data_IF_055966035220
#
_entry.id   IF_055966035220
#
_cell.length_a   1.000
_cell.length_b   1.000
_cell.length_c   1.000
_cell.angle_alpha   90.00
_cell.angle_beta   90.00
_cell.angle_gamma   90.00
#
_symmetry.space_group_name_H-M   'P 1'
#
loop_
_entity.id
_entity.type
_entity.pdbx_description
1 polymer ?
#
# COMPACT_ATOMS: atom_id res chain seq x y z
N UNK A 1 -11.66 0.16 21.83
CA UNK A 1 -10.67 -0.89 20.71
C UNK A 1 -10.01 0.54 19.49
N UNK A 2 -8.98 0.40 19.16
CA UNK A 2 -7.92 1.20 18.31
C UNK A 2 -8.54 0.92 17.12
N UNK A 3 -9.08 2.20 16.41
CA UNK A 3 -9.36 2.20 14.88
C UNK A 3 -8.59 1.77 14.23
N UNK A 4 -8.98 0.78 13.32
CA UNK A 4 -7.82 0.19 12.50
C UNK A 4 -8.82 0.57 10.72
N UNK A 5 -7.96 1.70 9.83
CA UNK A 5 -8.48 1.33 8.65
C UNK A 5 -7.99 -0.10 7.75
N UNK A 6 -8.25 -0.50 6.84
CA UNK A 6 -8.34 -1.04 5.92
C UNK A 6 -8.19 -1.29 4.13
N UNK A 7 -7.94 -1.41 3.36
CA UNK A 7 -7.90 -1.05 2.01
C UNK A 7 -7.21 -1.55 1.60
N UNK A 8 -8.26 -2.31 -0.04
CA UNK A 8 -7.62 -3.51 -1.03
C UNK A 8 -7.77 -2.75 -2.14
N UNK A 9 -6.25 -3.14 -3.42
CA UNK A 9 -6.13 -2.52 -3.64
C UNK A 9 -5.42 -3.31 -5.27
N UNK A 10 -6.10 -3.28 -6.37
CA UNK A 10 -5.10 -3.78 -7.48
C UNK A 10 -4.08 -3.25 -8.04
N UNK A 11 -2.90 -3.69 -8.04
CA UNK A 11 -1.97 -3.20 -8.36
C UNK A 11 -1.71 -3.69 -9.86
N UNK A 12 -1.42 -2.33 -11.22
CA UNK A 12 -0.73 -3.37 -12.11
C UNK A 12 0.62 -2.43 -12.64
N UNK A 13 1.37 -3.18 -13.05
CA UNK A 13 2.82 -2.56 -13.80
C UNK A 13 3.29 -3.48 -14.99
N UNK A 14 3.59 -3.09 -15.98
CA UNK A 14 3.92 -3.85 -17.01
C UNK A 14 3.51 -5.64 -17.63
N UNK A 15 2.06 -5.05 -17.64
CA UNK A 15 1.09 -5.86 -17.90
C UNK A 15 0.81 -6.95 -16.87
N UNK A 16 1.34 -7.13 -15.53
CA UNK A 16 1.82 -7.93 -14.70
C UNK A 16 0.48 -6.83 -13.67
N UNK A 17 -0.52 -8.35 -12.94
CA UNK A 17 -1.15 -7.79 -12.14
C UNK A 17 -1.39 -8.00 -10.60
N UNK A 18 -1.60 -7.57 -9.33
CA UNK A 18 -1.64 -7.74 -8.12
C UNK A 18 -2.30 -7.37 -7.61
N UNK A 19 -2.83 -7.98 -6.28
CA UNK A 19 -3.93 -7.64 -5.03
C UNK A 19 -2.78 -7.01 -4.18
N UNK A 20 -3.40 -5.85 -3.35
CA UNK A 20 -2.59 -5.29 -2.31
C UNK A 20 -3.39 -5.28 -1.01
N UNK A 21 -3.86 -5.26 -0.06
CA UNK A 21 -4.29 -5.25 1.20
C UNK A 21 -3.25 -4.36 2.30
N UNK A 22 -3.85 -3.73 2.34
CA UNK A 22 -3.29 -2.48 3.62
C UNK A 22 -3.74 -1.97 4.66
N UNK A 23 -3.69 -2.54 6.43
CA UNK A 23 -3.88 -2.18 7.33
C UNK A 23 -3.40 -0.78 8.02
N UNK A 24 -3.94 0.09 8.68
CA UNK A 24 -3.55 1.24 9.39
C UNK A 24 -3.78 1.34 10.55
N UNK A 25 -3.51 0.97 11.86
CA UNK A 25 -4.17 1.65 12.91
C UNK A 25 -4.01 3.44 13.39
N UNK A 26 -5.03 3.31 14.36
CA UNK A 26 -4.53 5.23 14.77
C UNK A 26 -3.66 5.00 15.74
N UNK A 27 -3.36 3.57 16.56
CA UNK A 27 -2.13 3.77 17.40
C UNK A 27 -0.88 3.04 16.63
N UNK A 28 0.50 3.44 16.41
CA UNK A 28 1.71 2.97 16.30
C UNK A 28 1.44 1.11 16.18
N UNK A 29 2.22 0.62 15.63
CA UNK A 29 2.43 -0.81 15.21
C UNK A 29 1.42 -1.69 14.77
N UNK A 30 0.36 -1.21 14.01
CA UNK A 30 -0.46 -1.76 13.08
C UNK A 30 -0.43 -1.18 11.76
N UNK A 31 0.60 -1.11 10.89
CA UNK A 31 0.71 -0.78 9.83
C UNK A 31 1.45 -1.54 9.02
N UNK A 32 0.51 -2.42 8.45
CA UNK A 32 0.61 -3.72 7.74
C UNK A 32 0.29 -3.98 6.04
N UNK A 33 1.18 -4.17 4.93
CA UNK A 33 0.72 -4.53 4.15
C UNK A 33 0.84 -6.06 3.83
N UNK A 34 -0.23 -6.81 2.46
CA UNK A 34 0.27 -8.00 2.36
C UNK A 34 -0.13 -8.27 0.93
N UNK A 35 0.57 -8.33 -0.18
CA UNK A 35 0.51 -9.12 -1.80
C UNK A 35 0.16 -9.87 -1.99
N UNK A 36 -0.71 -10.27 -3.04
CA UNK A 36 -0.67 -11.55 -3.84
C UNK A 36 -1.14 -11.03 -5.28
N UNK A 37 -0.18 -11.95 -6.44
CA UNK A 37 1.08 -13.15 -5.86
C UNK A 37 2.06 -12.62 -5.44
N UNK A 38 2.45 -12.79 -4.34
CA UNK A 38 4.20 -12.35 -3.68
C UNK A 38 5.37 -11.70 -4.63
N UNK A 39 5.46 -12.26 -6.17
CA UNK A 39 5.99 -12.20 -6.54
C UNK A 39 6.73 -10.45 -7.64
N UNK A 40 5.44 -10.31 -7.43
CA UNK A 40 4.93 -8.86 -7.66
C UNK A 40 5.78 -7.98 -7.08
N UNK A 41 5.42 -7.61 -5.65
CA UNK A 41 6.18 -6.82 -4.57
C UNK A 41 7.72 -7.47 -4.61
N UNK A 42 7.51 -8.99 -4.89
CA UNK A 42 8.77 -9.74 -4.35
C UNK A 42 8.89 -10.06 -3.05
N UNK A 43 7.50 -9.64 -2.06
CA UNK A 43 7.46 -10.07 -1.13
C UNK A 43 5.99 -10.65 -0.35
N UNK A 44 5.35 -10.81 0.27
CA UNK A 44 4.45 -10.99 0.54
C UNK A 44 3.63 -10.62 1.55
N UNK A 45 4.28 -9.76 2.44
CA UNK A 45 4.09 -8.75 3.39
C UNK A 45 5.12 -7.62 3.95
N UNK A 46 4.80 -6.75 4.60
CA UNK A 46 5.66 -5.90 5.08
C UNK A 46 4.89 -5.00 6.07
N UNK A 47 5.94 -3.42 6.29
CA UNK A 47 5.36 -2.79 7.22
C UNK A 47 5.07 -1.25 6.21
N UNK A 48 3.84 -0.66 6.26
CA UNK A 48 3.57 0.58 5.87
C UNK A 48 3.60 1.59 6.27
N UNK A 49 4.41 3.14 5.74
CA UNK A 49 4.62 3.94 6.31
C UNK A 49 3.99 5.13 5.12
N UNK A 50 3.87 6.07 5.99
CA UNK A 50 2.91 7.43 5.49
C UNK A 50 4.21 8.75 5.11
N UNK A 51 3.84 9.34 4.29
CA UNK A 51 4.91 10.38 4.07
C UNK A 51 4.33 11.42 2.90
N UNK A 52 3.52 12.71 3.68
CA UNK A 52 2.80 13.42 2.80
C UNK A 52 1.33 12.75 1.88
N UNK A 53 1.40 12.68 0.64
CA UNK A 53 0.42 12.15 0.32
C UNK A 53 0.84 10.66 -0.64
N UNK A 54 1.93 10.02 0.11
CA UNK A 54 2.59 8.70 -0.41
C UNK A 54 2.33 7.99 0.74
N UNK A 55 1.77 6.25 0.39
CA UNK A 55 2.27 5.24 1.06
C UNK A 55 3.35 4.16 0.70
N UNK A 56 4.11 4.17 1.26
CA UNK A 56 4.99 3.29 0.85
C UNK A 56 5.07 2.36 1.84
N UNK A 57 5.81 0.87 1.17
CA UNK A 57 5.33 -0.41 0.75
C UNK A 57 6.96 -0.76 1.30
N UNK A 58 7.18 -0.94 2.78
CA UNK A 58 8.43 -1.50 3.49
C UNK A 58 8.65 -3.03 3.64
N UNK A 59 10.17 -3.64 3.91
CA UNK A 59 10.04 -4.54 4.74
C UNK A 59 9.81 -4.60 5.95
N UNK A 60 9.45 -5.81 6.37
CA UNK A 60 9.05 -6.04 7.61
C UNK A 60 10.41 -6.07 8.76
N UNK A 61 10.62 -5.15 8.96
CA UNK A 61 12.34 -4.84 9.81
C UNK A 61 12.56 -4.56 11.22
N UNK A 62 11.16 -4.34 11.37
CA UNK A 62 11.08 -3.56 13.19
C UNK A 62 10.80 -2.12 13.24
N UNK A 63 12.49 -1.68 12.34
CA UNK A 63 12.81 -0.71 12.26
C UNK A 63 12.59 0.41 10.47
N UNK A 64 12.49 1.00 10.18
CA UNK A 64 12.09 1.81 8.64
C UNK A 64 13.36 2.35 8.74
N UNK A 65 14.26 3.08 9.30
CA UNK A 65 15.89 2.96 9.10
C UNK A 65 15.95 2.16 8.98
N UNK A 66 16.57 2.23 7.41
CA UNK A 66 17.31 0.74 6.43
C UNK A 66 16.09 -0.24 5.50
N UNK A 67 15.12 -0.18 6.13
CA UNK A 67 13.95 -0.71 5.38
C UNK A 67 13.83 -0.75 3.51
N UNK A 68 13.77 -1.82 3.09
CA UNK A 68 13.70 -1.86 1.91
C UNK A 68 12.51 -1.43 1.45
N UNK A 69 12.53 -0.87 0.02
CA UNK A 69 11.00 0.21 -0.64
C UNK A 69 10.50 -1.11 -1.16
N UNK A 70 9.56 -1.79 -1.66
CA UNK A 70 8.99 -2.40 -2.56
C UNK A 70 8.39 -1.69 -3.28
N UNK A 71 7.45 -0.74 -2.99
CA UNK A 71 7.05 0.06 -3.88
C UNK A 71 6.70 1.43 -2.67
N UNK A 72 5.84 2.24 -3.86
CA UNK A 72 5.05 3.46 -3.24
C UNK A 72 3.88 3.82 -4.41
N UNK A 73 2.88 4.15 -3.79
CA UNK A 73 1.54 4.76 -3.92
C UNK A 73 1.50 6.16 -4.01
N UNK A 74 0.72 6.62 -4.89
CA UNK A 74 0.71 8.02 -4.73
C UNK A 74 -1.31 8.20 -4.59
N UNK A 75 -1.32 8.60 -3.62
CA UNK A 75 -2.11 8.87 -3.00
C UNK A 75 -3.03 10.52 -2.94
N UNK A 76 -4.26 10.66 -3.42
CA UNK A 76 -4.87 11.63 -3.97
C UNK A 76 -4.25 12.72 -2.38
N UNK A 77 -4.83 13.82 -2.49
CA UNK A 77 -4.45 14.90 -1.26
C UNK A 77 -6.02 15.20 -0.72
N UNK A 78 -6.79 14.26 -0.77
CA UNK A 78 -8.28 14.26 -0.20
C UNK A 78 -7.92 12.85 0.56
N UNK A 79 -7.01 11.64 0.38
CA UNK A 79 -6.82 10.96 1.28
C UNK A 79 -7.85 9.62 0.87
N UNK A 80 -7.21 8.30 1.11
CA UNK A 80 -7.98 6.90 0.81
C UNK A 80 -9.23 6.86 1.50
N UNK A 81 -9.74 7.46 2.92
CA UNK A 81 -10.26 7.77 3.36
C UNK A 81 -11.99 8.38 2.37
N UNK A 82 -11.51 9.51 1.25
CA UNK A 82 -12.37 10.37 0.50
C UNK A 82 -12.57 9.48 -0.72
N UNK A 83 -11.82 9.60 -1.01
CA UNK A 83 -11.76 8.62 -2.56
C UNK A 83 -12.31 7.44 -2.95
N UNK A 84 -13.14 7.26 -4.13
CA UNK A 84 -14.33 6.43 -4.69
C UNK A 84 -13.33 5.10 -4.89
N UNK A 85 -14.60 4.07 -4.51
CA UNK A 85 -13.58 2.79 -4.99
C UNK A 85 -13.97 3.24 -6.82
N UNK A 86 -12.88 2.33 -7.23
CA UNK A 86 -12.47 2.41 -8.35
C UNK A 86 -11.19 3.66 -8.99
N UNK A 87 -11.06 4.41 -7.90
CA UNK A 87 -10.23 5.82 -8.21
C UNK A 87 -9.04 4.79 -8.54
N UNK A 88 -8.40 5.18 -9.64
CA UNK A 88 -6.82 4.91 -10.20
C UNK A 88 -6.08 5.93 -9.51
N UNK A 89 -4.81 5.40 -9.10
CA UNK A 89 -3.82 6.08 -9.08
C UNK A 89 -2.57 5.77 -9.25
N UNK A 90 -1.28 6.55 -9.37
CA UNK A 90 -0.13 6.25 -9.84
C UNK A 90 0.87 5.80 -8.48
N UNK A 91 1.94 5.02 -8.96
CA UNK A 91 2.60 3.92 -7.98
C UNK A 91 4.13 3.65 -8.89
N UNK A 92 4.74 3.61 -8.02
CA UNK A 92 6.12 2.98 -8.29
C UNK A 92 6.66 1.86 -7.93
N UNK A 93 6.92 0.82 -8.50
CA UNK A 93 7.57 -0.48 -7.67
C UNK A 93 8.50 -1.01 -8.03
N UNK A 94 9.11 -1.18 -7.06
CA UNK A 94 11.27 -1.44 -7.08
C UNK A 94 11.12 -2.34 -8.58
N UNK A 95 10.62 -3.56 -8.70
CA UNK A 95 10.81 -4.46 -9.54
C UNK A 95 10.06 -3.58 -11.02
N UNK A 96 9.02 -3.57 -11.17
CA UNK A 96 8.44 -3.13 -12.27
C UNK A 96 8.30 -1.40 -12.69
N UNK A 97 9.14 -0.98 -12.22
CA UNK A 97 9.02 0.93 -12.34
C UNK A 97 7.70 1.33 -12.14
N UNK A 98 7.31 2.36 -12.86
CA UNK A 98 5.94 2.89 -12.98
C UNK A 98 4.80 1.87 -12.80
N UNK A 99 3.67 2.10 -12.32
CA UNK A 99 2.42 1.55 -12.85
C UNK A 99 1.28 2.27 -11.85
N UNK A 100 0.36 1.55 -11.57
CA UNK A 100 -1.06 2.01 -10.78
C UNK A 100 -1.44 1.05 -10.00
N UNK A 101 -2.06 2.05 -8.99
CA UNK A 101 -3.03 1.22 -8.22
C UNK A 101 -4.60 1.51 -8.13
N UNK A 102 -5.48 0.58 -7.90
CA UNK A 102 -7.18 0.92 -7.98
C UNK A 102 -7.78 0.16 -6.58
N UNK A 103 -8.11 1.30 -6.00
CA UNK A 103 -8.83 1.27 -5.04
C UNK A 103 -10.71 0.11 -5.33
N UNK A 104 -10.04 -0.85 -4.60
CA UNK A 104 -11.20 -2.00 -4.64
C UNK A 104 -12.19 -1.94 -3.58
N UNK A 105 -11.63 -2.26 -2.06
CA UNK A 105 -12.23 -1.59 -1.16
C UNK A 105 -11.84 -0.99 0.11
N UNK A 106 -12.58 -0.40 0.88
CA UNK A 106 -12.21 0.68 2.05
C UNK A 106 -12.91 0.09 3.71
N UNK A 107 -12.68 0.02 4.53
CA UNK A 107 -12.88 -0.04 5.51
C UNK A 107 -12.27 0.85 6.96
N UNK A 108 -13.23 1.91 7.04
CA UNK A 108 -12.52 2.98 7.93
C UNK A 108 -13.40 2.94 9.25
N UNK A 109 -12.29 2.95 10.47
CA UNK A 109 -13.09 2.92 11.59
C UNK A 109 -12.68 4.50 12.60
#
# INVERSE_FOLDING_TARGET
MASVSSFSFDLEAQGRAAKLHIKIGAAPGIEEWRCYPPDFLGATNGTVAWRKNEIGLFSDSGNLEGAFTYGILIIPEIGLDNVAIGTVGDARFENWGAGNWILKNKLVS
#
